data_IF_517719228609
#
_entry.id   IF_517719228609
#
_cell.length_a   1.000
_cell.length_b   1.000
_cell.length_c   1.000
_cell.angle_alpha   90.00
_cell.angle_beta   90.00
_cell.angle_gamma   90.00
#
_symmetry.space_group_name_H-M   'P 1'
#
loop_
_entity.id
_entity.type
_entity.pdbx_description
1 polymer ?
#
# COMPACT_ATOMS: atom_id res chain seq x y z
N UNK A 1 -4.08 21.75 -22.03
CA UNK A 1 -3.50 20.49 -21.34
C UNK A 1 -4.54 20.18 -20.16
N UNK A 2 -5.25 19.44 -20.38
CA UNK A 2 -6.13 19.12 -19.35
C UNK A 2 -5.56 17.87 -18.34
N UNK A 3 -5.63 18.78 -17.29
CA UNK A 3 -4.82 18.02 -15.95
C UNK A 3 -5.99 17.12 -15.42
N UNK A 4 -5.82 16.04 -15.63
CA UNK A 4 -6.50 14.58 -14.82
C UNK A 4 -5.66 14.29 -13.41
N UNK A 5 -6.80 15.24 -12.85
CA UNK A 5 -6.05 14.87 -11.66
C UNK A 5 -6.75 14.15 -10.95
N UNK A 6 -6.34 13.03 -10.92
CA UNK A 6 -6.36 11.59 -10.53
C UNK A 6 -6.03 11.87 -9.13
N UNK A 7 -6.70 12.32 -8.18
CA UNK A 7 -7.12 12.10 -6.35
C UNK A 7 -6.88 11.04 -6.54
N UNK A 8 -6.64 9.69 -6.40
CA UNK A 8 -7.19 8.95 -5.17
C UNK A 8 -7.19 9.04 -4.01
N UNK A 9 -8.43 8.62 -3.65
CA UNK A 9 -8.87 9.35 -2.37
C UNK A 9 -8.63 7.86 -1.28
N UNK A 10 -7.78 7.83 -0.70
CA UNK A 10 -8.19 6.46 0.55
C UNK A 10 -8.86 6.34 1.87
N UNK A 11 -9.74 5.59 1.25
CA UNK A 11 -10.53 5.46 2.88
C UNK A 11 -9.90 4.92 3.86
N UNK A 12 -10.26 5.16 4.98
CA UNK A 12 -9.46 4.97 6.07
C UNK A 12 -10.15 4.23 7.10
N UNK A 13 -10.23 2.87 7.20
CA UNK A 13 -11.27 2.71 8.08
C UNK A 13 -11.20 2.47 9.68
N UNK A 14 -12.29 3.55 10.15
CA UNK A 14 -12.13 4.00 11.63
C UNK A 14 -12.09 2.70 12.66
N UNK A 15 -12.45 1.49 11.86
CA UNK A 15 -12.16 0.21 12.43
C UNK A 15 -11.45 -0.13 12.83
N UNK A 16 -10.09 0.11 12.10
CA UNK A 16 -8.31 -0.21 11.97
C UNK A 16 -7.79 0.28 13.87
N UNK A 17 -8.22 1.70 13.54
CA UNK A 17 -8.11 2.60 14.66
C UNK A 17 -9.38 1.57 16.37
N UNK A 18 -10.02 1.57 15.74
CA UNK A 18 -10.56 0.91 17.75
C UNK A 18 -10.52 -0.39 17.51
N UNK A 19 -10.04 -1.21 16.63
CA UNK A 19 -9.82 -2.78 16.69
C UNK A 19 -8.41 -3.03 17.17
N UNK A 20 -7.35 -2.16 17.52
CA UNK A 20 -6.47 -1.78 17.88
C UNK A 20 -5.07 -2.14 16.69
N UNK A 21 -5.68 -2.20 15.49
CA UNK A 21 -4.51 -2.64 14.32
C UNK A 21 -3.26 -1.34 14.29
N UNK A 22 -3.85 -0.34 14.52
CA UNK A 22 -2.72 0.67 14.59
C UNK A 22 -1.95 0.59 15.64
N UNK A 23 -2.04 0.16 16.80
CA UNK A 23 -1.31 -0.43 17.57
C UNK A 23 -0.52 -0.93 17.65
N UNK A 24 -1.11 -2.51 17.10
CA UNK A 24 -0.46 -3.85 16.80
C UNK A 24 1.12 -3.48 15.71
N UNK A 25 0.75 -3.19 14.67
CA UNK A 25 0.98 -2.59 13.25
C UNK A 25 2.02 -2.02 14.00
N UNK A 26 1.98 -0.62 14.56
CA UNK A 26 3.13 0.12 15.14
C UNK A 26 3.71 1.14 13.64
N UNK A 27 4.45 1.77 14.54
CA UNK A 27 4.91 3.74 13.65
C UNK A 27 5.41 2.87 12.73
N UNK A 28 6.47 2.58 12.62
CA UNK A 28 7.36 2.02 11.37
C UNK A 28 6.56 1.31 10.38
N UNK A 29 5.64 0.24 10.65
CA UNK A 29 4.94 -0.38 9.48
C UNK A 29 3.77 0.47 9.45
N UNK A 30 3.08 1.21 9.83
CA UNK A 30 2.69 2.24 9.80
C UNK A 30 2.92 2.97 8.83
N UNK A 31 3.73 3.70 8.79
CA UNK A 31 4.52 4.69 7.67
C UNK A 31 4.76 4.26 6.26
N UNK A 32 5.06 2.67 6.73
CA UNK A 32 5.34 1.91 5.05
C UNK A 32 3.87 1.80 4.14
N UNK A 33 3.15 1.20 5.01
CA UNK A 33 1.87 0.95 4.57
C UNK A 33 1.14 2.27 3.96
N UNK A 34 1.27 3.24 4.62
CA UNK A 34 0.75 4.54 4.47
C UNK A 34 1.61 5.04 3.29
N UNK A 35 2.37 4.87 3.11
CA UNK A 35 3.31 5.55 1.75
C UNK A 35 3.15 4.40 0.61
N UNK A 36 3.02 2.80 0.55
CA UNK A 36 3.20 2.04 0.09
C UNK A 36 1.30 2.30 -0.72
N UNK A 37 0.44 2.70 0.19
CA UNK A 37 -0.96 2.73 -0.10
C UNK A 37 -1.43 3.79 -1.25
N UNK A 38 0.01 4.79 -1.17
CA UNK A 38 -0.47 5.79 -2.19
C UNK A 38 0.26 5.97 -3.85
N UNK A 39 0.32 4.19 -4.09
CA UNK A 39 0.66 3.56 -5.25
C UNK A 39 -0.50 2.56 -5.29
N UNK A 40 -1.55 2.52 -4.48
CA UNK A 40 -2.38 1.22 -4.75
C UNK A 40 -3.22 1.71 -6.04
N UNK A 41 -3.37 0.68 -7.19
CA UNK A 41 -4.49 0.94 -8.16
C UNK A 41 -6.20 0.24 -7.81
N UNK A 42 -7.12 0.67 -8.84
CA UNK A 42 -8.67 0.23 -8.38
C UNK A 42 -8.20 -1.44 -7.66
N UNK A 43 -7.50 -2.29 -7.65
CA UNK A 43 -7.50 -3.55 -7.58
C UNK A 43 -6.54 -3.74 -5.98
N UNK A 44 -6.26 -2.96 -5.58
CA UNK A 44 -5.17 -2.67 -4.76
C UNK A 44 -3.71 -3.10 -4.75
N UNK A 45 -3.38 -3.63 -6.00
CA UNK A 45 -2.16 -3.90 -6.36
C UNK A 45 -1.16 -1.98 -6.26
N UNK A 46 -0.22 -2.44 -5.97
CA UNK A 46 0.76 -1.58 -5.52
C UNK A 46 2.58 -1.78 -6.85
N UNK A 47 2.52 -0.90 -7.65
CA UNK A 47 3.89 -0.71 -8.54
C UNK A 47 4.90 -0.11 -8.05
N UNK A 48 5.58 0.69 -6.76
CA UNK A 48 6.62 1.34 -6.93
C UNK A 48 7.86 0.45 -6.74
N UNK A 49 9.12 1.00 -7.24
CA UNK A 49 9.97 0.75 -7.01
C UNK A 49 10.54 0.82 -5.43
N UNK A 50 11.70 0.18 -5.01
CA UNK A 50 12.08 0.01 -3.79
C UNK A 50 12.75 1.34 -3.60
N UNK A 51 13.78 1.94 -4.48
CA UNK A 51 14.51 3.52 -4.65
C UNK A 51 13.38 4.38 -4.21
N UNK A 52 12.05 4.15 -5.25
CA UNK A 52 11.05 5.61 -5.03
C UNK A 52 10.17 5.56 -3.61
N UNK A 53 9.70 4.28 -3.30
CA UNK A 53 9.47 3.94 -1.70
C UNK A 53 10.59 4.60 -0.71
N UNK A 54 11.97 4.37 -1.22
CA UNK A 54 12.57 4.88 -0.16
C UNK A 54 12.70 7.01 0.32
N UNK A 55 12.85 6.98 -1.17
CA UNK A 55 12.64 8.20 -1.58
C UNK A 55 11.34 9.05 -0.68
N UNK A 56 10.57 8.44 -1.03
CA UNK A 56 9.21 8.86 -0.56
C UNK A 56 8.77 8.76 1.32
N UNK A 57 9.54 7.57 2.14
CA UNK A 57 9.85 7.23 3.26
C UNK A 57 10.65 8.46 3.85
N UNK A 58 11.34 9.30 3.06
CA UNK A 58 12.84 9.83 3.65
C UNK A 58 13.59 9.12 4.21
N UNK A 59 14.12 7.44 4.12
CA UNK A 59 14.83 6.82 4.50
C UNK A 59 15.81 6.11 3.46
N UNK A 60 17.05 5.47 3.56
CA UNK A 60 17.78 5.16 2.87
C UNK A 60 17.09 3.64 2.25
N UNK A 61 17.31 3.30 1.14
CA UNK A 61 16.96 2.12 0.33
C UNK A 61 17.15 0.61 0.74
N UNK A 62 18.09 0.62 2.04
CA UNK A 62 18.52 -0.33 3.13
C UNK A 62 16.90 -0.61 4.15
N UNK A 63 16.90 0.73 4.52
CA UNK A 63 15.86 1.17 5.48
C UNK A 63 14.57 0.50 5.07
N UNK A 64 14.23 1.00 3.51
CA UNK A 64 13.38 0.90 3.08
C UNK A 64 13.00 -0.32 2.77
N UNK A 65 14.12 -1.69 2.48
CA UNK A 65 13.69 -3.24 1.90
C UNK A 65 13.67 -3.81 3.50
N UNK A 66 14.18 -3.28 4.56
CA UNK A 66 14.25 -3.89 5.63
C UNK A 66 12.72 -3.50 6.26
N UNK A 67 12.18 -2.47 6.02
CA UNK A 67 10.71 -2.47 6.78
C UNK A 67 9.94 -2.83 5.33
N UNK A 68 9.73 -3.17 4.55
CA UNK A 68 9.14 -3.96 3.38
C UNK A 68 8.87 -5.58 3.84
N UNK A 69 10.02 -5.57 4.33
CA UNK A 69 10.37 -7.21 4.52
C UNK A 69 9.26 -7.35 5.94
N UNK A 70 9.57 -6.37 7.27
CA UNK A 70 8.62 -6.45 8.03
C UNK A 70 6.97 -6.19 8.06
N UNK A 71 7.06 -5.49 6.88
CA UNK A 71 5.57 -5.43 6.64
C UNK A 71 4.82 -6.35 5.74
N UNK A 72 5.52 -7.04 4.80
CA UNK A 72 5.23 -8.35 4.58
C UNK A 72 5.33 -9.73 4.77
N UNK A 73 5.68 -9.63 6.25
CA UNK A 73 6.13 -10.58 7.31
C UNK A 73 4.89 -10.36 8.25
N UNK A 74 4.41 -9.27 8.67
CA UNK A 74 3.44 -9.21 9.33
C UNK A 74 1.70 -9.41 9.63
N UNK A 75 1.46 -9.92 10.24
CA UNK A 75 0.22 -11.02 9.77
C UNK A 75 -0.95 -10.52 11.35
N UNK A 76 -2.04 -10.18 11.28
CA UNK A 76 -3.14 -10.18 11.82
C UNK A 76 -4.07 -11.58 11.84
N UNK A 77 -4.34 -11.99 12.96
CA UNK A 77 -5.56 -13.10 12.96
C UNK A 77 -4.57 -14.01 11.79
N UNK A 78 -3.10 -14.53 11.94
CA UNK A 78 -2.64 -15.31 10.47
C UNK A 78 -3.46 -14.89 8.65
N UNK A 79 -3.52 -13.76 9.47
CA UNK A 79 -3.92 -13.08 7.80
C UNK A 79 -2.69 -11.94 7.42
N UNK A 80 -1.87 -11.85 6.33
CA UNK A 80 -1.30 -10.89 6.07
C UNK A 80 -1.97 -9.80 5.17
N UNK A 81 -1.33 -8.48 6.05
CA UNK A 81 -1.73 -7.00 5.57
C UNK A 81 -1.73 -6.90 3.96
N UNK A 82 -0.26 -7.34 3.90
CA UNK A 82 0.40 -6.91 2.32
C UNK A 82 0.81 -8.47 2.31
N UNK A 83 0.94 -9.10 0.39
CA UNK A 83 1.27 -9.87 -0.06
C UNK A 83 2.80 -8.97 -0.62
N UNK A 84 3.76 -9.88 -1.12
CA UNK A 84 4.45 -9.56 -2.12
C UNK A 84 4.49 -10.55 -3.40
N UNK A 85 4.61 -10.32 -4.91
CA UNK A 85 4.69 -10.99 -6.16
C UNK A 85 6.02 -9.71 -6.38
N UNK A 86 6.94 -11.37 -6.96
CA UNK A 86 8.01 -10.54 -7.75
C UNK A 86 7.89 -11.49 -9.20
N UNK A 87 7.96 -10.56 -9.75
CA UNK A 87 7.64 -11.24 -11.25
C UNK A 87 9.25 -11.44 -12.08
N UNK A 88 9.79 -12.43 -12.50
CA UNK A 88 11.04 -12.71 -12.69
C UNK A 88 10.92 -12.75 -13.92
N UNK A 89 12.31 -12.72 -14.98
CA UNK A 89 12.60 -13.00 -15.86
C UNK A 89 12.85 -14.12 -16.47
N UNK A 90 11.45 -14.69 -17.37
CA UNK A 90 11.87 -16.49 -17.64
C UNK A 90 12.36 -17.14 -18.08
N UNK A 91 13.59 -16.42 -18.56
CA UNK A 91 14.77 -16.92 -19.19
C UNK A 91 16.21 -16.62 -18.22
N UNK A 92 16.01 -15.20 -17.94
CA UNK A 92 17.64 -14.93 -16.82
C UNK A 92 17.23 -15.12 -15.20
N UNK A 93 15.52 -15.88 -15.03
CA UNK A 93 15.73 -15.27 -13.32
C UNK A 93 15.63 -14.36 -12.67
N UNK A 94 16.04 -13.33 -13.12
CA UNK A 94 16.22 -12.04 -12.63
C UNK A 94 14.99 -11.37 -12.11
N UNK A 95 14.90 -10.29 -11.09
CA UNK A 95 13.77 -9.77 -11.02
C UNK A 95 13.27 -8.39 -11.80
N UNK A 96 12.31 -8.79 -12.65
CA UNK A 96 11.65 -7.58 -12.98
C UNK A 96 10.91 -6.64 -12.62
N UNK A 97 10.38 -6.96 -11.92
CA UNK A 97 9.29 -6.16 -10.94
C UNK A 97 8.52 -7.20 -9.85
N UNK A 98 8.68 -6.15 -8.72
CA UNK A 98 8.02 -6.74 -7.20
C UNK A 98 6.81 -5.88 -7.81
N UNK A 99 5.57 -6.64 -7.18
CA UNK A 99 4.10 -5.78 -6.84
C UNK A 99 4.19 -5.87 -5.34
N UNK A 100 3.34 -4.66 -4.66
CA UNK A 100 2.91 -5.11 -3.59
C UNK A 100 1.23 -5.29 -3.41
N UNK A 101 0.71 -6.16 -2.84
CA UNK A 101 -1.01 -5.98 -3.16
C UNK A 101 -1.52 -6.11 -1.43
N UNK A 102 -1.89 -4.58 -1.11
CA UNK A 102 -3.18 -5.13 0.15
C UNK A 102 -3.98 -5.55 0.15
N UNK A 103 -4.31 -6.42 1.35
CA UNK A 103 -5.55 -7.54 1.49
C UNK A 103 -6.29 -6.76 1.89
N UNK A 104 -7.55 -7.58 2.14
CA UNK A 104 -8.89 -6.78 2.70
C UNK A 104 -9.12 -6.44 4.31
N UNK A 105 -8.25 -6.78 4.63
CA UNK A 105 -8.01 -6.87 6.33
C UNK A 105 -7.10 -5.24 6.12
N UNK A 106 -6.38 -4.63 5.25
CA UNK A 106 -5.73 -3.58 5.05
C UNK A 106 -6.36 -2.34 5.23
N UNK A 107 -6.69 -0.92 6.44
CA UNK A 107 -7.01 0.00 6.70
C UNK A 107 -7.37 0.59 5.25
N UNK A 108 -7.32 0.29 4.50
CA UNK A 108 -7.10 1.26 3.10
C UNK A 108 -8.11 0.71 1.99
N UNK A 109 -9.04 1.42 1.40
CA UNK A 109 -9.76 1.23 0.18
C UNK A 109 -9.84 2.22 -1.29
N UNK A 110 -10.10 2.35 -2.24
CA UNK A 110 -10.18 3.00 -3.01
C UNK A 110 -11.55 3.36 -3.61
N UNK A 111 -11.81 5.02 -3.65
CA UNK A 111 -12.56 5.35 -3.86
C UNK A 111 -12.56 5.92 -5.43
N UNK A 112 -13.65 5.95 -6.35
CA UNK A 112 -13.47 6.27 -7.62
C UNK A 112 -15.02 7.67 -6.96
N UNK A 113 -14.21 8.69 -7.47
CA UNK A 113 -15.15 9.88 -7.14
C UNK A 113 -16.30 10.40 -7.92
N UNK A 114 -16.97 9.51 -9.12
CA UNK A 114 -18.03 9.36 -9.70
C UNK A 114 -19.41 8.49 -9.15
N UNK A 115 -19.31 8.78 -7.78
CA UNK A 115 -20.23 7.58 -6.97
C UNK A 115 -21.47 8.58 -6.49
N UNK A 116 -20.91 9.90 -6.27
CA UNK A 116 -21.82 10.96 -5.89
C UNK A 116 -22.22 12.41 -5.94
N UNK A 117 -22.66 12.23 -7.03
CA UNK A 117 -23.68 13.50 -7.59
C UNK A 117 -24.65 13.54 -6.03
N UNK A 118 -24.16 14.30 -5.19
CA UNK A 118 -24.84 14.40 -3.94
C UNK A 118 -26.16 15.32 -5.11
N UNK A 119 -27.27 14.75 -4.81
CA UNK A 119 -28.86 15.29 -4.52
C UNK A 119 -28.91 16.48 -3.44
N UNK A 120 -28.52 17.33 -3.54
CA UNK A 120 -28.59 18.51 -2.36
C UNK A 120 -30.48 18.78 -2.82
N UNK A 121 -31.35 18.65 -1.45
CA UNK A 121 -31.99 19.08 -1.36
C UNK A 121 -32.26 19.86 -0.36
#
# INVERSE_FOLDING_TARGET
>A
MSEHNDRLFVRFYIDASRSGLMADLGAERWHTLCTLATFMDEKGECYPSQELLAHRMGVSIVSANRRLKKLCEYQRNNIPVVKRKIIRDPKTKRCIRTIYRLTGIAPFSIFSKDLFKVELN
#
